data_IF_307144093264
#
_entry.id   IF_307144093264
#
_cell.length_a   1.000
_cell.length_b   1.000
_cell.length_c   1.000
_cell.angle_alpha   90.00
_cell.angle_beta   90.00
_cell.angle_gamma   90.00
#
_symmetry.space_group_name_H-M   'P 1'
#
loop_
_entity.id
_entity.type
_entity.pdbx_description
1 polymer ?
#
# COMPACT_ATOMS: atom_id res chain seq x y z
N UNK A 1 3.30 22.46 2.66
CA UNK A 1 4.25 21.76 2.69
C UNK A 1 3.20 20.57 2.88
N UNK A 2 3.64 19.73 2.10
CA UNK A 2 3.08 18.51 1.75
C UNK A 2 2.78 17.33 2.75
N UNK A 3 1.62 17.09 2.46
CA UNK A 3 0.98 15.99 3.85
C UNK A 3 1.66 14.36 3.59
N UNK A 4 1.79 14.05 4.26
CA UNK A 4 2.48 12.19 4.07
C UNK A 4 1.11 11.39 4.87
N UNK A 5 0.83 10.22 4.00
CA UNK A 5 -0.48 9.82 4.92
C UNK A 5 0.50 8.23 4.48
N UNK A 6 0.02 7.62 5.70
CA UNK A 6 0.54 6.34 5.69
C UNK A 6 -0.28 5.22 6.07
N UNK A 7 -0.85 4.63 4.80
CA UNK A 7 -1.91 3.54 5.06
C UNK A 7 -1.26 2.14 5.47
N UNK A 8 -2.19 2.10 6.98
CA UNK A 8 -1.44 0.35 7.77
C UNK A 8 -0.30 1.07 8.38
N UNK A 9 -0.60 2.08 9.41
CA UNK A 9 0.43 2.55 10.24
C UNK A 9 0.28 1.82 11.63
N UNK A 10 -0.87 1.29 11.30
CA UNK A 10 -1.15 0.08 12.92
C UNK A 10 0.07 -1.42 12.25
N UNK A 11 0.60 -0.98 11.43
CA UNK A 11 1.93 -2.54 10.94
C UNK A 11 2.83 -2.13 11.34
N UNK A 12 3.79 -3.35 11.32
CA UNK A 12 4.99 -3.05 11.66
C UNK A 12 6.24 -2.30 10.99
N UNK A 13 6.05 -2.00 9.52
CA UNK A 13 6.54 -1.10 8.60
C UNK A 13 6.11 0.39 8.72
N UNK A 14 4.43 0.35 8.61
CA UNK A 14 3.90 1.36 8.48
C UNK A 14 3.88 2.13 10.00
N UNK A 15 4.05 1.74 11.05
CA UNK A 15 4.33 1.94 12.37
C UNK A 15 5.66 2.93 12.40
N UNK A 16 6.86 2.08 11.91
CA UNK A 16 8.15 2.45 12.23
C UNK A 16 8.63 3.45 11.50
N UNK A 17 7.50 3.78 10.00
CA UNK A 17 7.82 4.78 9.30
C UNK A 17 6.97 6.18 9.54
N UNK A 18 5.86 5.82 10.49
CA UNK A 18 4.99 6.92 10.83
C UNK A 18 5.57 7.73 11.88
N UNK A 19 6.41 7.06 13.00
CA UNK A 19 7.54 7.88 14.05
C UNK A 19 8.60 8.50 13.62
N UNK A 20 9.34 8.27 12.62
CA UNK A 20 10.75 8.34 12.08
C UNK A 20 10.06 9.59 11.39
N UNK A 21 8.74 9.76 10.53
CA UNK A 21 8.39 10.93 9.83
C UNK A 21 7.95 11.89 10.89
N UNK A 22 7.24 11.33 12.03
CA UNK A 22 7.40 12.59 12.64
C UNK A 22 7.94 12.97 13.16
N UNK A 23 8.98 12.30 13.75
CA UNK A 23 10.20 12.57 14.47
C UNK A 23 11.40 13.77 14.25
N UNK A 24 10.77 13.78 12.36
CA UNK A 24 11.36 14.89 11.94
C UNK A 24 10.56 16.29 11.17
N UNK A 25 9.19 15.72 12.20
CA UNK A 25 8.43 17.90 12.39
C UNK A 25 7.79 17.57 11.41
N UNK A 26 7.44 16.39 10.31
CA UNK A 26 6.85 16.58 9.08
C UNK A 26 5.52 16.50 9.45
N UNK A 27 4.56 16.64 8.28
CA UNK A 27 3.01 16.68 8.70
C UNK A 27 2.79 15.06 8.23
N UNK A 28 2.04 14.28 9.58
CA UNK A 28 1.97 12.97 9.29
C UNK A 28 1.35 12.38 9.80
N UNK A 29 0.26 11.91 8.76
CA UNK A 29 -1.28 10.75 8.98
C UNK A 29 -1.43 9.55 8.72
N UNK A 30 -1.06 8.76 9.48
CA UNK A 30 -1.26 7.58 10.15
C UNK A 30 -2.88 6.65 9.99
N UNK A 31 -3.53 5.66 9.24
CA UNK A 31 -4.20 4.78 9.07
C UNK A 31 -4.33 3.26 9.98
N UNK A 32 -5.75 3.25 10.52
CA UNK A 32 -5.90 1.76 10.79
C UNK A 32 -7.18 1.55 10.58
N UNK A 33 -7.12 -0.13 10.55
CA UNK A 33 -8.14 -0.51 9.88
C UNK A 33 -8.68 -2.05 11.16
N UNK A 34 -7.92 -2.30 11.87
CA UNK A 34 -8.53 -3.00 13.18
C UNK A 34 -8.30 -3.05 13.92
N UNK A 35 -7.28 -2.82 14.64
CA UNK A 35 -6.78 -2.15 15.65
C UNK A 35 -6.69 -1.15 16.18
N UNK A 36 -7.65 0.12 16.71
CA UNK A 36 -7.45 1.10 17.71
C UNK A 36 -6.25 1.81 18.46
N UNK A 37 -5.32 2.93 17.46
CA UNK A 37 -4.59 3.01 17.69
C UNK A 37 -4.64 4.95 17.97
N UNK A 38 -4.46 5.01 19.38
CA UNK A 38 -4.29 7.00 19.75
C UNK A 38 -3.61 7.43 18.23
N UNK A 39 -4.15 8.80 17.79
CA UNK A 39 -3.61 9.78 17.18
C UNK A 39 -3.54 8.92 15.17
N UNK A 40 -3.94 7.33 15.11
CA UNK A 40 -4.46 7.11 13.79
C UNK A 40 -6.25 7.39 13.48
N UNK A 41 -6.20 7.47 12.16
CA UNK A 41 -7.33 7.58 11.22
C UNK A 41 -8.08 6.09 11.43
N UNK A 42 -8.65 6.12 11.33
CA UNK A 42 -9.76 4.67 10.62
C UNK A 42 -10.21 4.88 9.44
N UNK A 43 -9.47 4.10 8.88
CA UNK A 43 -9.85 3.82 7.00
C UNK A 43 -9.78 2.15 7.06
N UNK A 44 -10.77 1.66 6.42
CA UNK A 44 -10.91 0.61 5.86
C UNK A 44 -11.26 0.59 4.20
N UNK A 45 -9.82 -0.13 3.84
CA UNK A 45 -9.99 0.12 2.30
C UNK A 45 -11.38 -0.42 1.40
N UNK A 46 -11.39 -1.99 2.02
CA UNK A 46 -12.48 -2.31 1.71
C UNK A 46 -14.20 -1.98 1.37
N UNK A 47 -14.06 -1.13 2.27
CA UNK A 47 -15.43 -0.18 2.69
C UNK A 47 -15.52 0.76 1.37
N UNK A 48 -14.48 1.15 0.60
CA UNK A 48 -14.41 1.98 -0.45
C UNK A 48 -14.57 3.90 -0.14
N UNK A 49 -14.72 3.83 1.03
CA UNK A 49 -15.20 5.21 1.71
C UNK A 49 -13.64 5.56 2.28
N UNK A 50 -13.37 6.54 0.97
CA UNK A 50 -12.73 7.80 1.03
C UNK A 50 -13.17 9.44 1.56
N UNK A 51 -13.62 9.23 2.49
CA UNK A 51 -14.34 10.87 3.20
C UNK A 51 -13.07 11.17 4.28
N UNK A 52 -12.72 10.67 4.45
CA UNK A 52 -11.35 10.93 5.28
C UNK A 52 -10.20 11.58 4.74
N UNK A 53 -10.02 11.29 3.54
CA UNK A 53 -9.12 11.89 2.53
C UNK A 53 -9.70 13.27 1.45
N UNK A 54 -10.69 14.36 2.07
CA UNK A 54 -11.51 14.99 1.52
C UNK A 54 -10.29 15.85 1.55
N UNK A 55 -9.93 16.45 2.24
CA UNK A 55 -8.57 17.25 2.58
C UNK A 55 -7.03 17.08 1.57
N UNK A 56 -7.12 16.14 1.19
CA UNK A 56 -6.01 15.57 0.38
C UNK A 56 -5.89 16.74 -0.50
N UNK A 57 -4.79 17.31 -1.12
CA UNK A 57 -4.15 18.06 -2.29
C UNK A 57 -3.10 17.58 -3.32
N UNK A 58 -3.32 18.32 -3.68
CA UNK A 58 -2.38 18.28 -5.02
C UNK A 58 -0.62 17.73 -3.98
N UNK A 59 0.23 16.77 -4.60
CA UNK A 59 1.13 16.35 -4.38
C UNK A 59 1.30 15.76 -2.76
N UNK A 60 0.74 15.87 -2.14
CA UNK A 60 0.45 14.88 -0.93
C UNK A 60 0.81 13.81 -1.11
N UNK A 61 1.52 13.10 0.01
CA UNK A 61 2.09 12.20 -0.27
C UNK A 61 1.34 10.68 0.00
N UNK A 62 1.54 9.60 -0.53
CA UNK A 62 0.59 8.72 0.36
C UNK A 62 2.07 7.40 0.15
N UNK A 63 1.98 6.43 1.67
CA UNK A 63 2.66 5.14 1.19
C UNK A 63 1.37 3.90 1.56
N UNK A 64 0.99 3.36 0.85
CA UNK A 64 0.40 2.34 0.15
C UNK A 64 1.05 1.00 1.42
N UNK A 65 1.17 0.68 2.93
CA UNK A 65 1.77 -0.18 2.98
C UNK A 65 0.66 -1.59 3.59
N UNK A 66 -0.23 -1.76 3.56
CA UNK A 66 -1.59 -2.12 3.94
C UNK A 66 -1.94 -3.34 3.16
N UNK A 67 -1.34 -4.89 2.89
CA UNK A 67 -1.78 -5.97 2.43
C UNK A 67 -1.95 -7.17 3.26
N UNK A 68 -2.82 -8.21 2.74
CA UNK A 68 -2.73 -9.36 3.27
C UNK A 68 -1.55 -9.94 2.48
N UNK A 69 -0.29 -10.52 3.55
CA UNK A 69 0.56 -10.75 3.40
C UNK A 69 1.05 -12.05 3.57
N UNK A 70 0.05 -12.56 4.84
CA UNK A 70 0.37 -14.62 5.29
C UNK A 70 0.05 -15.12 3.81
N UNK A 71 0.86 -16.16 2.98
CA UNK A 71 0.66 -17.06 2.23
C UNK A 71 -0.71 -17.78 3.07
N UNK A 72 -0.37 -18.67 3.61
CA UNK A 72 -1.20 -19.65 4.51
C UNK A 72 -2.71 -18.95 4.20
N UNK A 73 -3.46 -17.73 4.99
CA UNK A 73 -3.98 -17.25 4.87
C UNK A 73 -4.88 -16.84 3.71
N UNK A 74 -4.03 -16.27 3.38
CA UNK A 74 -4.70 -16.00 1.93
C UNK A 74 -4.78 -17.01 0.59
N UNK A 75 -4.32 -18.31 0.56
CA UNK A 75 -4.54 -19.65 0.34
C UNK A 75 -5.57 -19.86 0.76
N UNK A 76 -6.19 -19.82 1.77
CA UNK A 76 -7.28 -20.58 2.28
C UNK A 76 -8.75 -19.52 2.37
N UNK A 77 -8.53 -17.78 1.76
CA UNK A 77 -9.15 -16.62 1.64
C UNK A 77 -8.83 -15.97 0.67
N UNK A 78 -8.41 -16.39 -0.66
CA UNK A 78 -8.33 -15.83 -1.69
C UNK A 78 -9.33 -14.67 -2.27
N UNK A 79 -10.19 -14.89 -2.29
CA UNK A 79 -12.03 -13.87 -2.67
C UNK A 79 -11.34 -12.82 -1.52
N UNK A 80 -11.38 -12.71 -0.74
CA UNK A 80 -10.74 -11.64 0.68
C UNK A 80 -9.19 -11.11 0.51
N UNK A 81 -8.92 -11.72 -0.05
CA UNK A 81 -7.02 -11.10 0.12
C UNK A 81 -7.18 -10.93 -1.66
N UNK A 82 -8.24 -10.87 -2.41
CA UNK A 82 -8.04 -10.14 -3.80
C UNK A 82 -8.80 -8.90 -3.88
N UNK A 83 -9.93 -8.69 -2.88
CA UNK A 83 -10.31 -8.18 -2.61
C UNK A 83 -9.91 -6.43 -1.84
N UNK A 84 -9.00 -7.29 -0.99
CA UNK A 84 -8.21 -6.01 -0.09
C UNK A 84 -6.98 -5.54 -1.34
N UNK A 85 -5.99 -6.61 -1.63
CA UNK A 85 -4.63 -6.74 -2.59
C UNK A 85 -4.99 -5.79 -3.64
N UNK A 86 -5.76 -6.24 -4.18
CA UNK A 86 -5.63 -5.79 -5.65
C UNK A 86 -7.15 -4.78 -5.93
N UNK A 87 -8.72 -4.98 -5.61
CA UNK A 87 -9.86 -4.26 -6.25
C UNK A 87 -9.99 -3.49 -5.46
N UNK A 88 -9.82 -3.57 -3.89
CA UNK A 88 -10.06 -2.15 -2.99
C UNK A 88 -9.00 -1.08 -3.11
N UNK A 89 -7.41 -1.86 -3.34
CA UNK A 89 -6.07 -0.79 -4.04
C UNK A 89 -5.92 -0.09 -4.75
N UNK A 90 -6.83 -0.93 -6.04
CA UNK A 90 -6.97 0.04 -7.62
C UNK A 90 -8.20 0.89 -7.59
N UNK A 91 -8.72 0.50 -6.45
CA UNK A 91 -9.84 1.91 -6.55
C UNK A 91 -9.63 3.33 -5.36
N UNK A 92 -8.82 2.60 -4.26
CA UNK A 92 -7.95 4.23 -3.81
C UNK A 92 -7.12 4.53 -4.30
N UNK A 93 -6.19 3.83 -5.69
CA UNK A 93 -5.02 4.43 -6.50
C UNK A 93 -5.58 5.63 -7.22
N UNK A 94 -6.83 5.08 -7.70
CA UNK A 94 -7.54 5.52 -8.71
C UNK A 94 -8.05 7.30 -8.13
N UNK A 95 -8.76 6.80 -7.09
CA UNK A 95 -9.13 8.09 -6.10
C UNK A 95 -8.09 9.23 -5.77
N UNK A 96 -6.98 8.82 -5.70
CA UNK A 96 -5.59 9.72 -5.30
C UNK A 96 -4.90 10.00 -6.60
N UNK A 97 -5.13 9.03 -7.79
CA UNK A 97 -5.09 9.98 -8.87
C UNK A 97 -5.68 11.15 -9.28
N UNK A 98 -6.89 10.54 -9.64
CA UNK A 98 -8.11 12.28 -9.42
C UNK A 98 -7.47 13.32 -8.49
N UNK A 99 -7.05 13.17 -7.24
CA UNK A 99 -6.49 14.01 -6.31
C UNK A 99 -5.13 14.73 -6.69
N UNK A 100 -4.38 14.32 -7.82
CA UNK A 100 -2.91 14.27 -7.72
C UNK A 100 -1.94 14.10 -7.11
N UNK A 101 -2.45 13.27 -6.20
CA UNK A 101 -1.15 13.22 -4.92
C UNK A 101 0.00 12.00 -5.32
N UNK A 102 0.78 11.97 -4.65
CA UNK A 102 2.09 11.14 -5.26
C UNK A 102 1.71 9.58 -4.32
N UNK A 103 2.03 8.82 -4.80
CA UNK A 103 1.81 7.55 -4.27
C UNK A 103 3.04 6.72 -4.55
N UNK A 104 3.60 6.18 -3.14
CA UNK A 104 4.65 5.09 -2.62
C UNK A 104 3.85 3.92 -2.34
N UNK A 105 4.13 2.60 -3.29
CA UNK A 105 3.24 1.59 -3.35
C UNK A 105 4.63 0.38 -2.47
N UNK A 106 4.13 -0.50 -1.74
CA UNK A 106 5.52 -1.50 -1.42
C UNK A 106 5.22 -2.42 -2.18
N UNK A 107 6.10 -2.53 -2.61
CA UNK A 107 6.29 -4.43 -3.57
C UNK A 107 6.36 -5.07 -2.72
N UNK A 108 7.02 -6.43 -3.06
CA UNK A 108 7.36 -7.72 -2.45
C UNK A 108 8.27 -8.34 -3.10
N UNK A 109 9.17 -9.29 -2.66
CA UNK A 109 10.02 -9.96 -3.41
C UNK A 109 9.42 -11.57 -4.19
N UNK A 110 8.17 -11.21 -3.32
CA UNK A 110 7.53 -12.91 -4.19
C UNK A 110 6.82 -12.40 -4.96
N UNK A 111 7.40 -11.06 -5.80
CA UNK A 111 6.88 -11.42 -7.72
C UNK A 111 7.89 -12.22 -8.20
N UNK A 112 8.83 -12.50 -7.82
CA UNK A 112 10.08 -13.72 -8.25
C UNK A 112 9.60 -14.46 -7.97
N UNK A 113 10.45 -15.67 -8.27
CA UNK A 113 10.43 -17.63 -8.49
C UNK A 113 11.17 -17.94 -7.33
N UNK A 114 12.21 -17.15 -6.81
CA UNK A 114 13.33 -17.08 -5.79
C UNK A 114 14.36 -18.32 -7.09
N UNK A 115 14.20 -18.43 -8.16
CA UNK A 115 15.25 -19.14 -8.80
C UNK A 115 16.41 -18.94 -9.13
N UNK A 116 16.99 -17.33 -9.52
CA UNK A 116 18.17 -16.91 -9.54
C UNK A 116 18.87 -16.33 -8.29
N UNK A 117 17.85 -15.94 -7.80
CA UNK A 117 18.71 -15.16 -6.52
C UNK A 117 18.88 -13.88 -6.75
N UNK A 118 19.37 -12.98 -5.93
CA UNK A 118 20.26 -11.35 -5.81
C UNK A 118 19.33 -10.41 -7.62
N UNK A 119 17.86 -10.59 -6.83
CA UNK A 119 17.24 -10.13 -8.02
C UNK A 119 17.00 -8.58 -8.24
N UNK A 120 16.84 -7.96 -9.33
CA UNK A 120 17.21 -6.26 -9.33
C UNK A 120 15.85 -5.53 -10.11
N UNK A 121 15.22 -4.47 -10.19
CA UNK A 121 14.26 -4.32 -10.43
C UNK A 121 13.84 -4.39 -11.80
N UNK A 122 15.13 -4.68 -12.74
CA UNK A 122 14.90 -5.27 -14.19
C UNK A 122 14.61 -6.85 -14.30
N UNK A 123 14.68 -7.40 -13.90
CA UNK A 123 14.28 -8.74 -13.58
C UNK A 123 13.16 -8.86 -14.19
N UNK A 124 12.52 -10.12 -14.65
CA UNK A 124 11.27 -10.47 -14.75
C UNK A 124 11.08 -11.50 -14.31
N UNK A 125 9.90 -10.84 -13.30
CA UNK A 125 8.22 -11.04 -12.50
C UNK A 125 8.18 -12.16 -12.76
N UNK A 126 7.99 -13.42 -11.77
CA UNK A 126 7.19 -14.85 -12.09
C UNK A 126 7.03 -15.19 -10.62
N UNK A 127 6.00 -15.13 -10.08
CA UNK A 127 5.59 -14.78 -8.84
C UNK A 127 4.89 -16.66 -9.13
N UNK A 128 5.37 -17.48 -7.75
CA UNK A 128 4.96 -18.47 -7.70
C UNK A 128 3.67 -18.33 -7.02
N UNK A 129 3.33 -17.52 -6.14
CA UNK A 129 2.37 -17.91 -5.14
C UNK A 129 0.86 -16.92 -5.62
N UNK A 130 -0.20 -16.90 -4.89
CA UNK A 130 -1.14 -15.58 -4.92
C UNK A 130 -0.64 -14.78 -5.01
N UNK A 131 -0.48 -14.79 -3.85
CA UNK A 131 -0.21 -13.01 -3.01
C UNK A 131 0.62 -12.57 -4.09
N UNK A 132 2.53 -13.01 -4.20
CA UNK A 132 2.55 -12.39 -5.55
C UNK A 132 2.46 -12.17 -6.68
N UNK A 133 1.08 -12.96 -6.74
CA UNK A 133 0.67 -12.33 -8.28
C UNK A 133 -0.55 -10.99 -8.20
N UNK A 134 -0.60 -10.66 -7.01
CA UNK A 134 -1.40 -9.70 -6.20
C UNK A 134 -0.99 -8.48 -6.23
N UNK A 135 0.66 -8.83 -5.68
CA UNK A 135 1.68 -6.96 -5.94
C UNK A 135 2.03 -7.09 -7.70
N UNK A 136 2.42 -7.98 -8.11
CA UNK A 136 2.79 -7.93 -9.62
C UNK A 136 1.77 -6.93 -9.92
N UNK A 137 0.03 -7.24 -10.09
CA UNK A 137 -0.86 -6.51 -10.64
C UNK A 137 -0.68 -5.11 -10.13
N UNK A 138 -0.38 -4.71 -8.52
CA UNK A 138 -0.27 -3.52 -8.23
C UNK A 138 0.95 -2.97 -8.87
N UNK A 139 2.15 -3.26 -8.96
CA UNK A 139 3.07 -2.89 -9.66
C UNK A 139 2.59 -2.27 -11.05
N UNK A 140 2.03 -3.40 -12.31
CA UNK A 140 1.38 -2.75 -12.83
C UNK A 140 0.66 -1.79 -13.15
N UNK A 141 0.12 -1.70 -11.87
CA UNK A 141 -0.53 -0.26 -12.04
C UNK A 141 -0.31 0.72 -11.68
N UNK A 142 0.73 1.03 -10.57
CA UNK A 142 1.16 1.89 -10.23
C UNK A 142 2.29 2.21 -11.39
N UNK A 143 3.02 1.25 -12.14
CA UNK A 143 3.74 1.96 -13.52
C UNK A 143 2.81 2.59 -14.39
N UNK A 144 1.59 2.20 -14.66
CA UNK A 144 0.65 2.87 -15.44
C UNK A 144 0.64 4.45 -14.79
N UNK A 145 0.37 3.99 -13.88
CA UNK A 145 0.30 5.96 -13.16
C UNK A 145 1.55 6.64 -12.71
N UNK A 146 3.03 6.42 -13.38
CA UNK A 146 4.35 6.64 -12.82
C UNK A 146 4.47 6.88 -11.44
N UNK A 147 3.99 5.67 -10.84
CA UNK A 147 4.37 5.74 -9.09
C UNK A 147 5.05 5.13 -8.88
N UNK A 148 5.92 5.55 -7.53
CA UNK A 148 7.32 5.34 -7.09
C UNK A 148 6.51 3.71 -6.44
N UNK A 149 7.25 2.27 -6.87
CA UNK A 149 7.58 1.18 -5.99
C UNK A 149 9.06 1.15 -5.28
N UNK A 150 8.85 0.30 -4.25
CA UNK A 150 9.41 0.07 -3.29
C UNK A 150 9.43 -1.43 -3.02
#
# INVERSE_FOLDING_TARGET
MNKSYIIGASGLIGGSLYELLKSKSLDVYGTYSKNNEDNLIFFDMNKSDFSCFNKVEENDIFYILSAYSNPSWIAQNKALAEELNYKSTIKFIDFLNVKKAKIIFMSSVEVFDGSKGNYSEDDKPNPLNFYGQTELINEKIANIYQKILI
#
